data_IF_619074759607
#
_entry.id   IF_619074759607
#
_cell.length_a   1.000
_cell.length_b   1.000
_cell.length_c   1.000
_cell.angle_alpha   90.00
_cell.angle_beta   90.00
_cell.angle_gamma   90.00
#
_symmetry.space_group_name_H-M   'P 1'
#
loop_
_entity.id
_entity.type
_entity.pdbx_description
1 polymer ?
#
# COMPACT_ATOMS: atom_id res chain seq x y z
N UNK A 1 -35.27 47.88 -12.84
CA UNK A 1 -34.04 47.83 -11.93
C UNK A 1 -34.07 47.46 -10.42
N UNK A 2 -34.86 47.44 -9.10
CA UNK A 2 -35.13 47.61 -8.13
C UNK A 2 -35.07 45.89 -8.14
N UNK A 3 -35.73 44.60 -8.76
CA UNK A 3 -35.74 43.62 -8.67
C UNK A 3 -34.53 42.79 -9.12
N UNK A 4 -33.74 43.41 -9.93
CA UNK A 4 -32.73 42.79 -10.55
C UNK A 4 -31.23 42.87 -9.10
N UNK A 5 -31.47 44.29 -8.48
CA UNK A 5 -30.44 44.62 -7.66
C UNK A 5 -31.19 43.41 -6.49
N UNK A 6 -31.90 43.34 -6.02
CA UNK A 6 -32.29 41.87 -4.89
C UNK A 6 -32.28 40.68 -5.07
N UNK A 7 -32.06 40.22 -6.55
CA UNK A 7 -31.45 39.06 -6.91
C UNK A 7 -29.63 38.76 -6.97
N UNK A 8 -29.33 40.13 -7.05
CA UNK A 8 -28.00 40.11 -7.11
C UNK A 8 -27.54 40.30 -5.35
N UNK A 9 -28.00 41.24 -4.92
CA UNK A 9 -27.57 40.86 -3.26
C UNK A 9 -27.98 38.89 -2.60
N UNK A 10 -29.02 38.82 -3.09
CA UNK A 10 -29.33 37.53 -3.06
C UNK A 10 -27.79 36.09 -3.42
N UNK A 11 -27.74 36.41 -4.47
CA UNK A 11 -26.79 35.53 -5.28
C UNK A 11 -25.30 35.58 -4.50
N UNK A 12 -24.97 37.28 -4.03
CA UNK A 12 -23.76 37.09 -3.17
C UNK A 12 -23.83 36.80 -1.50
N UNK A 13 -25.08 36.89 -1.13
CA UNK A 13 -25.44 36.53 0.22
C UNK A 13 -24.86 34.63 0.04
N UNK A 14 -26.08 34.10 -0.49
CA UNK A 14 -25.66 32.41 -0.88
C UNK A 14 -24.04 32.08 -1.50
N UNK A 15 -23.26 33.56 -2.12
CA UNK A 15 -21.91 32.73 -2.24
C UNK A 15 -21.24 33.21 -0.96
N UNK A 16 -21.70 34.16 -0.35
CA UNK A 16 -20.57 34.67 1.10
C UNK A 16 -21.02 33.16 1.89
N UNK A 17 -22.29 32.76 1.82
CA UNK A 17 -22.31 31.36 2.94
C UNK A 17 -21.80 30.15 2.34
N UNK A 18 -21.72 30.25 1.23
CA UNK A 18 -21.31 28.77 0.54
C UNK A 18 -19.54 29.03 0.96
N UNK A 19 -19.23 30.34 0.76
CA UNK A 19 -17.87 30.85 1.23
C UNK A 19 -17.69 30.43 2.26
N UNK A 20 -18.33 30.70 3.33
CA UNK A 20 -18.20 30.65 4.72
C UNK A 20 -18.12 29.35 5.44
N UNK A 21 -19.17 28.39 4.83
CA UNK A 21 -19.69 26.84 5.52
C UNK A 21 -18.28 26.11 4.49
N UNK A 22 -17.67 26.67 3.20
CA UNK A 22 -16.50 26.24 3.01
C UNK A 22 -15.07 26.39 3.76
N UNK A 23 -15.17 27.38 4.01
CA UNK A 23 -13.97 27.66 5.05
C UNK A 23 -14.20 26.96 6.02
N UNK A 24 -15.51 27.41 7.05
CA UNK A 24 -15.95 26.05 8.53
C UNK A 24 -15.24 24.84 8.00
N UNK A 25 -15.78 24.38 6.64
CA UNK A 25 -15.50 23.07 6.65
C UNK A 25 -13.93 22.44 6.73
N UNK A 26 -13.43 23.62 5.62
CA UNK A 26 -11.73 23.48 5.68
C UNK A 26 -11.19 23.67 7.20
N UNK A 27 -12.20 24.55 8.22
CA UNK A 27 -11.74 24.40 9.20
C UNK A 27 -11.81 23.38 10.31
N UNK A 28 -12.88 22.79 10.30
CA UNK A 28 -13.19 21.53 10.82
C UNK A 28 -12.93 20.00 10.69
N UNK A 29 -12.44 20.24 9.14
CA UNK A 29 -12.10 18.59 8.70
C UNK A 29 -10.79 18.97 7.50
N UNK A 30 -10.43 19.96 7.56
CA UNK A 30 -8.89 20.22 7.13
C UNK A 30 -7.67 20.48 8.24
N UNK A 31 -8.27 20.25 9.28
CA UNK A 31 -6.74 20.49 10.72
C UNK A 31 -5.73 19.23 9.92
N UNK A 32 -4.50 19.62 9.55
CA UNK A 32 -3.44 18.76 8.96
C UNK A 32 -3.36 18.23 10.25
N UNK A 33 -2.89 16.84 10.97
CA UNK A 33 -2.92 16.52 12.06
C UNK A 33 -1.60 16.71 12.64
N UNK A 34 -1.15 16.77 13.86
CA UNK A 34 0.19 17.59 14.59
C UNK A 34 1.25 16.90 13.08
N UNK A 35 2.21 17.76 13.19
CA UNK A 35 3.13 16.84 12.74
C UNK A 35 4.55 16.52 13.71
N UNK A 36 4.73 15.43 12.84
CA UNK A 36 5.15 14.24 13.71
C UNK A 36 6.86 13.99 13.08
N UNK A 37 8.41 15.54 12.91
CA UNK A 37 9.37 15.15 12.70
C UNK A 37 10.35 14.34 13.42
N UNK A 38 9.69 13.68 14.38
CA UNK A 38 10.50 13.05 15.34
C UNK A 38 10.18 11.49 14.87
N UNK A 39 9.57 10.92 13.67
CA UNK A 39 8.83 9.79 12.85
C UNK A 39 9.39 9.65 12.12
N UNK A 40 9.42 10.90 11.22
CA UNK A 40 10.03 10.95 9.99
C UNK A 40 11.27 11.06 9.24
N UNK A 41 11.77 9.76 8.68
CA UNK A 41 12.97 9.57 8.22
C UNK A 41 13.76 10.34 7.08
N UNK A 42 15.28 10.92 6.89
CA UNK A 42 15.79 11.93 6.21
C UNK A 42 15.51 10.98 4.43
N UNK A 43 15.69 12.25 3.78
CA UNK A 43 15.13 11.81 2.56
C UNK A 43 16.06 11.15 1.93
N UNK A 44 16.53 9.86 1.23
CA UNK A 44 17.69 8.91 0.62
C UNK A 44 18.25 9.96 -0.31
N UNK A 45 19.53 9.97 -0.73
CA UNK A 45 20.05 10.72 -1.82
C UNK A 45 19.42 10.14 -3.09
N UNK A 46 19.33 11.01 -4.08
CA UNK A 46 18.89 10.95 -5.72
C UNK A 46 16.70 10.93 -5.04
N UNK A 47 16.46 10.40 -4.05
CA UNK A 47 14.95 10.35 -4.44
C UNK A 47 14.35 11.82 -4.65
N UNK A 48 13.34 12.12 -5.54
CA UNK A 48 12.65 13.22 -5.81
C UNK A 48 12.19 13.56 -4.40
N UNK A 49 11.95 14.90 -3.74
CA UNK A 49 11.38 15.48 -2.85
C UNK A 49 9.73 15.17 -3.32
N UNK A 50 9.08 14.97 -2.46
CA UNK A 50 7.30 14.80 -2.43
C UNK A 50 6.94 16.68 -2.98
N UNK A 51 6.09 16.53 -3.92
CA UNK A 51 5.12 17.72 -4.48
C UNK A 51 4.98 17.83 -3.40
N UNK A 52 4.51 19.69 -3.71
CA UNK A 52 3.86 20.60 -2.15
C UNK A 52 2.53 20.04 -1.95
N UNK A 53 1.89 19.91 -1.14
CA UNK A 53 0.08 18.95 -0.78
C UNK A 53 -0.23 20.65 -0.39
N UNK A 54 -1.73 20.39 0.06
CA UNK A 54 -2.73 21.11 -0.15
C UNK A 54 -3.69 21.19 1.38
N UNK A 55 -3.93 22.17 1.63
CA UNK A 55 -4.79 22.32 2.91
C UNK A 55 -6.14 21.08 3.56
N UNK A 56 -6.26 20.26 2.44
CA UNK A 56 -7.29 19.37 2.81
C UNK A 56 -7.57 18.63 2.15
N UNK A 57 -8.03 16.70 1.68
CA UNK A 57 -8.36 15.99 0.74
C UNK A 57 -8.98 16.73 -0.12
N UNK A 58 -9.74 17.85 -0.42
CA UNK A 58 -11.27 18.18 -1.36
C UNK A 58 -9.91 18.91 -2.35
N UNK A 59 -9.15 19.86 -1.84
CA UNK A 59 -8.52 21.04 -2.18
C UNK A 59 -7.04 19.68 -3.18
N UNK A 60 -6.80 19.16 -2.75
CA UNK A 60 -5.61 17.83 -2.72
C UNK A 60 -6.25 17.12 -3.94
N UNK A 61 -7.52 16.52 -4.37
CA UNK A 61 -8.21 16.16 -5.51
C UNK A 61 -8.17 17.05 -6.36
N UNK A 62 -8.46 17.86 -5.99
CA UNK A 62 -9.17 19.24 -7.12
C UNK A 62 -8.21 19.17 -7.82
N UNK A 63 -6.89 19.30 -7.14
CA UNK A 63 -5.66 19.63 -7.93
C UNK A 63 -5.21 18.96 -8.45
N UNK A 64 -4.95 17.73 -8.12
CA UNK A 64 -5.06 16.30 -8.71
C UNK A 64 -5.40 16.32 -10.21
N UNK A 65 -6.56 16.68 -10.16
CA UNK A 65 -7.39 16.09 -11.00
C UNK A 65 -6.86 17.66 -12.41
N UNK A 66 -7.23 19.04 -11.66
CA UNK A 66 -6.81 20.11 -12.45
C UNK A 66 -5.20 20.22 -13.10
N UNK A 67 -4.53 20.19 -12.14
CA UNK A 67 -2.81 20.81 -12.19
C UNK A 67 -1.66 19.71 -12.42
N UNK A 68 -2.20 18.68 -12.42
CA UNK A 68 -1.07 17.06 -12.37
C UNK A 68 -1.49 16.48 -13.00
N UNK A 69 -0.66 15.55 -13.98
CA UNK A 69 -0.88 14.00 -14.86
C UNK A 69 -1.46 12.90 -14.12
N UNK A 70 -2.37 12.52 -14.17
CA UNK A 70 -2.87 11.10 -13.30
C UNK A 70 -2.75 9.87 -14.04
N UNK A 71 -1.90 9.01 -13.57
CA UNK A 71 -1.44 8.20 -13.80
C UNK A 71 -2.90 7.06 -14.21
N UNK A 72 -2.74 6.55 -15.26
CA UNK A 72 -3.97 5.31 -16.13
C UNK A 72 -3.83 4.16 -14.84
N UNK A 73 -4.97 4.28 -14.43
CA UNK A 73 -4.98 2.74 -13.90
C UNK A 73 -4.99 1.38 -14.68
N UNK A 74 -5.16 1.61 -15.59
CA UNK A 74 -5.51 0.65 -16.36
C UNK A 74 -4.66 0.63 -17.77
N UNK A 75 -3.90 1.31 -18.52
CA UNK A 75 -3.12 1.58 -19.23
C UNK A 75 -1.97 1.83 -19.36
N UNK A 76 -1.11 1.83 -18.80
CA UNK A 76 0.06 2.17 -18.41
C UNK A 76 1.00 1.08 -19.69
N UNK A 77 1.11 2.43 -20.68
CA UNK A 77 1.72 1.15 -22.37
C UNK A 77 3.29 0.17 -21.61
N UNK A 78 3.59 -0.77 -22.48
CA UNK A 78 4.56 -1.68 -22.08
C UNK A 78 5.60 -0.67 -22.19
N UNK A 79 6.64 -0.72 -20.91
CA UNK A 79 7.76 -0.46 -21.13
C UNK A 79 9.02 -1.15 -21.76
N UNK A 80 9.44 -0.49 -22.77
CA UNK A 80 10.70 -0.99 -23.44
C UNK A 80 11.69 -1.77 -22.24
N UNK A 81 12.19 -3.04 -22.79
CA UNK A 81 13.32 -3.70 -22.07
C UNK A 81 12.30 -4.81 -20.74
N UNK A 82 11.07 -4.59 -20.53
CA UNK A 82 10.33 -5.42 -19.39
C UNK A 82 9.40 -6.48 -20.25
N UNK A 83 9.91 -7.65 -19.81
CA UNK A 83 8.97 -8.94 -20.34
C UNK A 83 7.83 -9.00 -19.26
N UNK A 84 6.59 -9.08 -19.31
CA UNK A 84 5.27 -8.97 -19.08
C UNK A 84 4.74 -10.65 -19.68
N UNK A 85 4.75 -11.70 -18.29
CA UNK A 85 3.93 -12.95 -18.06
C UNK A 85 2.63 -12.75 -17.78
N UNK A 86 1.46 -12.84 -18.30
CA UNK A 86 -0.39 -12.54 -17.50
C UNK A 86 -0.05 -13.99 -17.02
N UNK A 87 -1.79 -13.84 -16.50
CA UNK A 87 -2.20 -14.75 -15.64
C UNK A 87 -1.68 -16.39 -15.57
N UNK A 88 -1.10 -16.13 -14.55
CA UNK A 88 -0.10 -17.23 -14.29
C UNK A 88 -0.87 -17.85 -12.96
N UNK A 89 -1.08 -18.42 -12.78
CA UNK A 89 -2.04 -19.37 -11.30
C UNK A 89 -0.60 -19.68 -10.98
N UNK A 90 -0.87 -19.19 -9.40
CA UNK A 90 -0.19 -19.09 -8.31
C UNK A 90 -0.48 -20.26 -7.34
N UNK A 91 -2.01 -20.38 -7.16
CA UNK A 91 -2.73 -21.14 -6.31
C UNK A 91 -3.90 -21.44 -6.81
N UNK A 92 -4.88 -21.95 -5.51
CA UNK A 92 -6.23 -22.02 -5.40
C UNK A 92 -7.24 -21.68 -3.70
N UNK A 93 -7.66 -20.97 -3.47
CA UNK A 93 -8.77 -20.74 -2.69
C UNK A 93 -9.77 -20.92 -2.40
N UNK A 94 -10.60 -21.43 -1.63
CA UNK A 94 -11.65 -22.50 -1.75
C UNK A 94 -12.33 -22.98 -3.28
N UNK A 95 -11.01 -23.45 -3.80
CA UNK A 95 -11.80 -24.05 -5.23
C UNK A 95 -11.50 -23.03 -6.24
N UNK A 96 -10.94 -21.17 -5.86
CA UNK A 96 -11.00 -20.17 -6.59
C UNK A 96 -9.45 -19.97 -7.46
N UNK A 97 -9.52 -20.37 -8.94
CA UNK A 97 -8.10 -20.42 -9.37
C UNK A 97 -7.38 -18.89 -8.86
N UNK A 98 -6.28 -18.40 -8.35
CA UNK A 98 -5.80 -17.33 -7.83
C UNK A 98 -4.20 -16.98 -8.99
N UNK A 99 -4.32 -16.11 -9.59
CA UNK A 99 -3.54 -15.35 -11.01
C UNK A 99 -3.16 -14.55 -10.12
N UNK A 100 -1.75 -13.95 -10.75
CA UNK A 100 -0.61 -13.19 -10.66
C UNK A 100 -0.01 -12.66 -12.28
N UNK A 101 0.26 -11.07 -12.48
CA UNK A 101 1.06 -11.13 -13.60
C UNK A 101 2.27 -11.17 -12.82
N UNK A 102 3.51 -11.39 -13.93
CA UNK A 102 4.82 -11.15 -13.26
C UNK A 102 5.80 -10.52 -14.36
N UNK A 103 6.44 -9.46 -14.25
CA UNK A 103 7.53 -8.70 -14.72
C UNK A 103 9.01 -8.38 -14.27
N UNK A 104 9.62 -8.94 -15.37
CA UNK A 104 10.82 -8.85 -15.43
C UNK A 104 11.78 -7.98 -16.35
N UNK A 105 12.94 -7.75 -16.16
CA UNK A 105 14.14 -7.03 -16.92
C UNK A 105 14.06 -7.97 -18.71
N UNK A 106 13.74 -7.73 -20.05
CA UNK A 106 14.79 -8.17 -20.83
C UNK A 106 15.88 -8.80 -20.63
N UNK A 107 16.51 -8.36 -20.17
CA UNK A 107 18.50 -7.95 -19.71
C UNK A 107 18.65 -9.08 -18.75
N UNK A 108 17.61 -9.78 -17.57
CA UNK A 108 17.88 -9.98 -16.56
C UNK A 108 18.98 -11.24 -16.72
N UNK A 109 19.99 -11.57 -16.05
CA UNK A 109 20.71 -12.90 -16.21
C UNK A 109 21.01 -13.31 -14.71
N UNK A 110 20.97 -14.18 -14.17
CA UNK A 110 20.87 -14.59 -12.92
C UNK A 110 19.54 -14.67 -11.82
N UNK A 111 19.97 -14.67 -10.74
CA UNK A 111 18.66 -14.50 -9.73
C UNK A 111 18.85 -12.93 -9.33
N UNK A 112 17.64 -12.12 -9.24
CA UNK A 112 16.99 -11.11 -8.79
C UNK A 112 16.23 -10.84 -7.53
N UNK A 113 16.21 -9.88 -6.37
CA UNK A 113 15.53 -10.40 -5.55
C UNK A 113 13.72 -10.24 -6.20
N UNK A 114 12.69 -10.74 -5.18
CA UNK A 114 11.27 -10.58 -5.77
C UNK A 114 10.97 -9.83 -5.06
N UNK A 115 9.49 -9.24 -5.67
CA UNK A 115 8.87 -8.15 -4.98
C UNK A 115 7.54 -8.26 -5.68
N UNK A 116 6.57 -8.81 -4.52
CA UNK A 116 4.48 -9.13 -4.37
C UNK A 116 4.00 -7.77 -4.15
N UNK A 117 3.33 -7.36 -5.43
CA UNK A 117 2.43 -6.28 -5.09
C UNK A 117 0.99 -6.46 -5.14
N UNK A 118 0.71 -5.88 -3.91
CA UNK A 118 -1.16 -6.45 -3.35
C UNK A 118 -1.84 -5.04 -3.79
N UNK A 119 -3.11 -4.82 -4.46
CA UNK A 119 -3.45 -3.78 -5.14
C UNK A 119 -4.60 -3.18 -3.84
N UNK A 120 -5.38 -1.84 -3.47
CA UNK A 120 -6.17 -1.44 -3.11
C UNK A 120 -7.38 -1.52 -3.59
N UNK A 121 -8.25 -0.99 -2.53
CA UNK A 121 -9.67 -1.44 -3.46
C UNK A 121 -10.80 -1.71 -2.40
N UNK A 122 -10.18 -1.45 -1.40
CA UNK A 122 -11.01 -1.62 0.42
C UNK A 122 -11.34 -3.19 0.39
N UNK A 123 -10.78 -4.19 -0.25
CA UNK A 123 -10.87 -5.48 -0.15
C UNK A 123 -12.45 -5.73 -0.55
N UNK A 124 -12.90 -4.98 -1.67
CA UNK A 124 -14.50 -5.17 -2.82
C UNK A 124 -13.87 -4.76 -3.95
N UNK A 125 -13.19 -4.23 -4.82
CA UNK A 125 -12.97 -4.02 -5.68
C UNK A 125 -11.60 -3.72 -5.98
N UNK A 126 -10.78 -4.15 -7.36
CA UNK A 126 -9.54 -3.56 -7.89
C UNK A 126 -9.20 -5.34 -8.79
N UNK A 127 -7.73 -4.74 -8.98
CA UNK A 127 -7.11 -5.94 -10.42
C UNK A 127 -5.86 -5.74 -9.93
N UNK A 128 -5.20 -6.60 -10.57
CA UNK A 128 -4.01 -6.81 -10.26
C UNK A 128 -2.61 -6.03 -11.22
N UNK A 129 -3.48 -5.29 -12.12
CA UNK A 129 -3.19 -4.10 -13.40
C UNK A 129 -3.16 -2.74 -12.37
N UNK A 130 -3.85 -2.92 -11.46
CA UNK A 130 -3.95 -1.23 -11.04
C UNK A 130 -1.92 -1.23 -10.75
N UNK A 131 -1.24 -2.00 -10.04
CA UNK A 131 -0.11 -1.93 -9.91
C UNK A 131 0.79 -1.94 -10.92
N UNK A 132 0.52 -2.14 -12.16
CA UNK A 132 1.70 -2.44 -13.58
C UNK A 132 2.70 -1.57 -13.44
N UNK A 133 2.35 0.08 -13.45
CA UNK A 133 3.08 0.92 -13.12
C UNK A 133 4.52 1.15 -12.16
N UNK A 134 4.20 0.10 -11.43
CA UNK A 134 5.06 -0.45 -9.97
C UNK A 134 5.64 -1.55 -10.46
N UNK A 135 5.28 -2.54 -10.96
CA UNK A 135 6.15 -3.64 -11.06
C UNK A 135 6.74 -3.53 -12.54
N UNK A 136 6.38 -2.74 -13.36
CA UNK A 136 7.21 -2.24 -14.57
C UNK A 136 8.71 -1.65 -14.38
N UNK A 137 8.19 -0.89 -12.75
CA UNK A 137 9.32 0.30 -12.64
C UNK A 137 10.17 -0.37 -11.61
N UNK A 138 9.76 -1.45 -11.02
CA UNK A 138 10.58 -2.48 -10.57
C UNK A 138 11.68 -3.19 -11.19
N UNK A 139 10.80 -4.22 -12.10
CA UNK A 139 11.39 -5.02 -13.35
C UNK A 139 12.92 -4.14 -14.10
N UNK A 140 12.71 -2.87 -14.31
CA UNK A 140 13.58 -1.92 -14.76
C UNK A 140 14.78 -1.32 -13.73
N UNK A 141 14.35 -1.78 -12.53
CA UNK A 141 15.29 -1.87 -11.47
C UNK A 141 15.77 -2.76 -11.47
N UNK A 142 15.62 -3.58 -11.67
CA UNK A 142 16.30 -5.18 -11.36
C UNK A 142 15.97 -6.08 -10.53
N UNK A 143 14.43 -5.92 -10.59
CA UNK A 143 13.51 -7.16 -9.29
C UNK A 143 13.12 -7.64 -10.37
N UNK A 144 12.22 -8.76 -9.80
CA UNK A 144 11.25 -9.72 -10.62
C UNK A 144 10.03 -9.33 -9.98
N UNK A 145 9.20 -8.71 -10.61
CA UNK A 145 8.06 -7.97 -9.63
C UNK A 145 6.36 -9.16 -10.10
N UNK A 146 5.79 -9.32 -9.01
CA UNK A 146 4.28 -10.04 -9.32
C UNK A 146 3.14 -9.13 -9.15
N UNK A 147 2.28 -8.74 -9.74
CA UNK A 147 1.12 -7.99 -9.39
C UNK A 147 0.30 -9.10 -9.54
N UNK A 148 -0.19 -9.54 -8.10
CA UNK A 148 -1.06 -10.09 -7.39
C UNK A 148 -2.49 -9.67 -7.29
N UNK A 149 -3.59 -10.87 -8.08
CA UNK A 149 -4.47 -10.99 -7.87
C UNK A 149 -5.41 -11.77 -6.71
N UNK A 150 -5.68 -10.99 -5.06
CA UNK A 150 -6.09 -11.84 -4.44
C UNK A 150 -7.63 -11.81 -4.27
N UNK A 151 -8.80 -12.73 -3.71
CA UNK A 151 -9.82 -13.31 -3.18
C UNK A 151 -10.42 -11.47 -3.05
N UNK A 152 -11.57 -11.22 -3.51
CA UNK A 152 -12.11 -9.91 -2.95
C UNK A 152 -13.62 -10.22 -2.36
N UNK A 153 -14.11 -9.48 -1.92
CA UNK A 153 -16.26 -9.68 -1.35
C UNK A 153 -16.40 -10.60 -0.65
N UNK A 154 -17.31 -11.32 -0.88
CA UNK A 154 -17.56 -12.62 -0.15
C UNK A 154 -16.38 -13.92 -0.04
N UNK A 155 -15.80 -14.34 -1.15
CA UNK A 155 -14.58 -14.82 -1.09
C UNK A 155 -13.57 -14.33 -0.85
N UNK A 156 -13.25 -13.13 -0.33
CA UNK A 156 -11.91 -12.69 0.50
C UNK A 156 -12.37 -12.06 1.62
N UNK A 157 -13.13 -12.52 2.19
CA UNK A 157 -13.28 -12.22 3.62
C UNK A 157 -12.34 -12.59 4.56
N UNK A 158 -12.18 -11.56 5.80
CA UNK A 158 -11.03 -11.99 6.74
C UNK A 158 -10.64 -13.43 7.40
N UNK A 159 -9.75 -14.23 7.15
CA UNK A 159 -8.53 -14.17 6.68
C UNK A 159 -7.85 -14.65 5.29
N UNK A 160 -8.72 -14.32 4.80
CA UNK A 160 -8.89 -15.28 3.26
C UNK A 160 -8.11 -14.55 2.58
N UNK A 161 -8.32 -13.45 2.11
CA UNK A 161 -7.30 -12.33 1.25
C UNK A 161 -5.98 -12.49 1.79
N UNK A 162 -5.41 -12.59 3.20
CA UNK A 162 -4.32 -13.28 3.91
C UNK A 162 -3.53 -14.25 3.26
N UNK A 163 -4.39 -15.51 3.64
CA UNK A 163 -4.30 -16.63 2.99
C UNK A 163 -3.84 -16.58 1.16
N UNK A 164 -4.59 -15.78 0.28
CA UNK A 164 -3.81 -15.93 -1.01
C UNK A 164 -2.41 -15.12 -1.38
N UNK A 165 -2.31 -13.69 -0.36
CA UNK A 165 -1.03 -12.79 -0.31
C UNK A 165 0.25 -13.91 0.47
N UNK A 166 -0.30 -14.66 0.94
CA UNK A 166 0.92 -15.73 1.52
C UNK A 166 1.06 -17.06 0.78
N UNK A 167 0.32 -17.28 0.13
CA UNK A 167 0.16 -17.99 -1.05
C UNK A 167 0.97 -17.46 -2.13
N UNK A 168 1.04 -16.88 -2.51
CA UNK A 168 1.50 -15.71 -3.43
C UNK A 168 3.23 -15.67 -3.19
N UNK A 169 3.09 -15.28 -1.96
CA UNK A 169 4.93 -15.49 -1.86
C UNK A 169 5.81 -17.17 -1.77
N UNK A 170 4.88 -17.94 -1.11
CA UNK A 170 5.43 -19.38 -1.63
C UNK A 170 5.44 -20.07 -2.65
N UNK A 171 4.51 -19.31 -3.50
CA UNK A 171 4.39 -19.69 -4.81
C UNK A 171 6.06 -19.18 -5.61
N UNK A 172 5.97 -17.33 -5.25
CA UNK A 172 7.22 -17.04 -5.60
C UNK A 172 8.50 -17.90 -5.43
N UNK A 173 8.78 -18.20 -4.31
CA UNK A 173 10.09 -18.97 -3.68
C UNK A 173 9.79 -20.38 -4.48
N UNK A 174 8.87 -20.84 -4.57
CA UNK A 174 8.93 -22.48 -5.31
C UNK A 174 9.06 -22.28 -6.59
N UNK A 175 9.06 -21.76 -7.17
CA UNK A 175 9.52 -20.98 -8.97
C UNK A 175 10.72 -20.35 -8.90
N UNK A 176 11.35 -19.97 -8.32
CA UNK A 176 12.78 -19.07 -7.49
C UNK A 176 13.91 -18.99 -9.15
N UNK A 177 13.98 -20.56 -9.16
CA UNK A 177 14.57 -20.58 -10.47
C UNK A 177 14.12 -20.80 -11.67
N UNK A 178 12.99 -21.13 -11.75
CA UNK A 178 11.88 -20.69 -13.33
C UNK A 178 12.23 -19.22 -13.44
N UNK A 179 11.74 -19.00 -13.00
CA UNK A 179 11.41 -16.87 -13.00
C UNK A 179 12.82 -16.18 -12.80
N UNK A 180 13.90 -16.62 -12.58
CA UNK A 180 15.30 -16.36 -12.12
C UNK A 180 14.93 -15.12 -10.61
N UNK A 181 14.57 -15.63 -9.62
CA UNK A 181 13.93 -15.06 -7.92
C UNK A 181 14.96 -15.69 -6.99
N UNK A 182 15.68 -14.45 -6.32
CA UNK A 182 16.48 -14.93 -5.22
C UNK A 182 15.44 -15.49 -4.27
N UNK A 183 15.21 -16.76 -4.05
CA UNK A 183 14.32 -17.28 -2.49
C UNK A 183 14.63 -16.27 -1.46
N UNK A 184 15.58 -16.08 -1.12
CA UNK A 184 15.78 -15.88 -0.28
C UNK A 184 15.89 -13.76 0.36
N UNK A 185 15.38 -13.49 -0.70
CA UNK A 185 15.27 -11.86 -1.21
C UNK A 185 13.98 -11.75 -1.75
N UNK A 186 12.73 -11.52 -0.80
CA UNK A 186 11.77 -11.44 -1.38
C UNK A 186 10.95 -10.10 -0.40
N UNK A 187 10.55 -9.42 -1.44
CA UNK A 187 9.72 -7.86 -0.74
C UNK A 187 8.45 -8.23 -1.13
N UNK A 188 7.43 -7.56 0.15
CA UNK A 188 6.00 -7.44 -0.29
C UNK A 188 5.44 -5.65 -0.61
N UNK A 189 4.88 -5.06 -1.10
CA UNK A 189 4.32 -4.03 -1.05
C UNK A 189 2.87 -4.25 -1.44
N UNK A 190 1.89 -2.88 -0.87
CA UNK A 190 0.53 -2.56 -1.78
C UNK A 190 -0.12 -1.36 -1.19
N UNK A 191 -1.25 -0.95 -1.43
CA UNK A 191 -1.23 0.51 -1.30
C UNK A 191 -2.95 0.16 -0.59
N UNK A 192 -3.20 1.02 0.43
CA UNK A 192 -4.69 0.75 1.27
C UNK A 192 -4.57 -0.20 1.08
N UNK A 193 -6.02 -0.96 0.98
CA UNK A 193 -6.49 -2.32 1.39
C UNK A 193 -4.90 -3.63 1.01
N UNK A 194 -4.56 -3.45 -0.20
CA UNK A 194 -3.24 -3.97 -0.39
C UNK A 194 -2.47 -3.74 0.51
N UNK A 195 -1.63 -2.42 1.09
CA UNK A 195 -1.00 -2.46 2.25
C UNK A 195 -0.88 -3.28 3.59
N UNK A 196 -2.10 -3.17 3.72
CA UNK A 196 -2.93 -4.42 5.06
C UNK A 196 -2.12 -5.67 4.47
N UNK A 197 -2.50 -5.71 3.57
CA UNK A 197 -2.39 -7.46 3.05
C UNK A 197 -0.59 -7.66 2.82
N UNK A 198 0.08 -6.78 2.82
CA UNK A 198 1.40 -6.37 2.56
C UNK A 198 2.16 -6.85 4.39
N UNK A 199 1.43 -5.62 4.85
CA UNK A 199 1.66 -5.71 6.80
C UNK A 199 1.43 -7.30 7.21
N UNK A 200 0.28 -7.57 6.74
CA UNK A 200 0.21 -8.74 7.31
C UNK A 200 0.26 -10.23 7.04
N UNK A 201 0.54 -10.17 5.78
CA UNK A 201 2.01 -11.16 5.32
C UNK A 201 3.34 -11.31 5.80
N UNK A 202 4.29 -10.00 6.56
CA UNK A 202 5.02 -9.66 6.40
C UNK A 202 5.22 -9.96 7.88
N UNK A 203 4.19 -9.25 8.89
CA UNK A 203 4.66 -9.68 10.48
C UNK A 203 4.00 -10.85 10.75
N UNK A 204 3.07 -11.63 10.12
CA UNK A 204 2.61 -12.84 10.69
C UNK A 204 3.32 -14.51 10.10
N UNK A 205 4.21 -14.39 9.40
CA UNK A 205 4.70 -15.18 8.69
C UNK A 205 5.03 -16.92 10.02
N UNK A 206 4.71 -17.73 9.40
CA UNK A 206 4.50 -19.09 10.57
C UNK A 206 3.25 -18.92 11.57
N UNK A 207 2.83 -17.57 11.48
CA UNK A 207 1.25 -17.81 12.40
C UNK A 207 0.21 -18.87 11.53
N UNK A 208 0.14 -19.69 12.18
CA UNK A 208 -1.24 -20.76 11.49
C UNK A 208 -2.20 -20.49 11.21
N UNK A 209 -2.73 -20.22 11.43
CA UNK A 209 -4.13 -19.28 11.12
C UNK A 209 -4.55 -18.41 9.87
N UNK A 210 -2.67 -17.73 9.67
CA UNK A 210 -3.21 -16.48 8.39
C UNK A 210 -1.97 -17.65 7.50
N UNK A 211 -1.65 -18.44 7.41
CA UNK A 211 -1.13 -19.66 6.62
C UNK A 211 -1.28 -19.84 5.18
N UNK A 212 -3.13 -20.43 5.40
CA UNK A 212 -3.77 -21.11 4.53
C UNK A 212 -3.47 -22.15 4.22
N UNK A 213 -4.31 -22.45 2.97
CA UNK A 213 -4.17 -23.93 2.57
C UNK A 213 -4.18 -23.97 0.61
N UNK A 214 -3.78 -22.81 0.31
CA UNK A 214 -3.54 -22.30 -1.23
C UNK A 214 -2.73 -22.89 -2.26
N UNK A 215 -1.79 -23.30 -1.73
CA UNK A 215 -0.80 -24.52 -2.33
C UNK A 215 0.78 -24.32 -1.96
N UNK A 216 1.61 -24.68 -2.23
CA UNK A 216 2.98 -24.99 -1.99
C UNK A 216 3.13 -25.08 -0.13
N UNK A 217 2.71 -26.07 0.52
CA UNK A 217 2.95 -25.95 1.72
C UNK A 217 4.34 -26.23 2.45
N UNK A 218 5.51 -26.57 1.86
CA UNK A 218 6.49 -26.67 1.90
C UNK A 218 7.73 -25.50 1.85
N UNK A 219 6.88 -24.17 1.07
CA UNK A 219 7.62 -23.32 1.42
C UNK A 219 7.54 -22.14 2.39
N UNK A 220 8.14 -21.32 2.63
CA UNK A 220 8.54 -20.23 3.50
C UNK A 220 7.29 -19.17 3.20
N UNK A 221 6.42 -18.08 3.58
CA UNK A 221 5.75 -17.13 3.56
C UNK A 221 6.81 -15.74 4.33
N UNK A 222 8.13 -16.32 4.70
CA UNK A 222 8.81 -15.15 5.20
C UNK A 222 8.88 -13.93 4.18
N UNK A 223 9.28 -12.99 4.26
CA UNK A 223 9.52 -12.09 3.50
C UNK A 223 10.81 -11.10 4.58
N UNK A 224 11.44 -10.60 3.27
CA UNK A 224 12.38 -9.50 4.18
C UNK A 224 12.22 -7.92 4.19
N UNK A 225 11.40 -8.03 3.65
CA UNK A 225 11.50 -6.46 3.69
C UNK A 225 9.53 -5.78 2.91
N UNK A 226 9.02 -4.97 3.63
CA UNK A 226 7.57 -4.22 3.50
C UNK A 226 7.43 -3.30 3.31
N UNK A 227 6.56 -2.72 2.47
CA UNK A 227 6.51 -1.68 2.06
C UNK A 227 4.60 -1.29 2.11
N UNK A 228 4.21 -0.39 3.33
CA UNK A 228 3.12 0.17 3.70
C UNK A 228 2.80 1.60 2.81
N UNK A 229 1.66 1.47 1.66
CA UNK A 229 1.47 3.24 1.46
C UNK A 229 -0.10 3.08 1.61
N UNK A 230 -0.08 3.81 2.84
CA UNK A 230 -1.59 4.40 3.52
C UNK A 230 -2.01 3.37 3.49
N UNK A 231 -1.90 2.18 4.37
CA UNK A 231 -2.73 0.89 4.70
C UNK A 231 -3.09 1.30 6.31
N UNK A 232 -3.94 0.78 6.24
CA UNK A 232 -4.38 0.58 7.79
C UNK A 232 -3.96 -0.44 8.54
N UNK A 233 -3.82 -0.06 9.81
CA UNK A 233 -2.96 -0.96 10.47
C UNK A 233 -3.37 -1.40 11.94
N UNK A 234 -4.56 -0.97 12.58
CA UNK A 234 -4.99 -0.91 13.72
C UNK A 234 -7.13 -0.66 13.34
N UNK A 235 -7.71 -1.94 13.55
CA UNK A 235 -8.92 -2.40 13.09
C UNK A 235 -9.73 -2.12 14.73
N UNK A 236 -8.64 -1.75 16.03
CA UNK A 236 -9.69 -1.67 17.25
C UNK A 236 -9.82 -0.14 17.15
N UNK A 237 -9.31 0.32 16.65
CA UNK A 237 -9.25 2.52 16.57
C UNK A 237 -10.73 2.56 16.48
N UNK A 238 -11.18 3.52 17.73
CA UNK A 238 -12.25 4.11 17.41
C UNK A 238 -12.96 4.88 16.05
N UNK A 239 -13.34 4.90 14.83
CA UNK A 239 -13.69 5.50 13.79
C UNK A 239 -13.00 4.58 12.25
N UNK A 240 -12.22 3.65 13.17
CA UNK A 240 -11.72 2.67 11.99
C UNK A 240 -12.61 1.60 12.18
N UNK A 241 -12.65 0.88 13.04
CA UNK A 241 -13.41 -0.31 13.48
C UNK A 241 -14.86 -0.17 12.75
N UNK A 242 -15.62 0.65 12.86
CA UNK A 242 -17.13 1.19 12.88
C UNK A 242 -17.00 1.45 11.36
N UNK A 243 -15.81 1.71 10.27
CA UNK A 243 -16.11 2.34 8.77
C UNK A 243 -16.02 0.74 7.93
N UNK A 244 -17.46 1.08 7.36
CA UNK A 244 -18.46 0.38 6.22
C UNK A 244 -17.25 -0.85 5.77
N UNK A 245 -16.22 -0.38 5.18
CA UNK A 245 -15.10 -1.30 4.55
C UNK A 245 -14.82 -2.56 5.45
N UNK A 246 -14.32 -1.96 6.57
CA UNK A 246 -13.71 -2.81 7.70
C UNK A 246 -14.42 -3.83 7.86
N UNK A 247 -15.89 -3.26 8.08
CA UNK A 247 -16.97 -3.91 9.20
C UNK A 247 -17.30 -5.38 8.11
N UNK A 248 -17.53 -5.02 6.07
CA UNK A 248 -17.61 -5.51 5.24
C UNK A 248 -16.42 -6.38 5.02
N UNK A 249 -15.27 -5.60 5.46
CA UNK A 249 -13.85 -7.24 5.00
C UNK A 249 -14.10 -8.08 6.70
N UNK A 250 -14.22 -7.90 7.67
CA UNK A 250 -13.94 -8.51 8.84
C UNK A 250 -15.84 -9.19 8.68
N UNK A 251 -16.69 -9.27 7.89
CA UNK A 251 -18.21 -9.81 8.07
C UNK A 251 -18.43 -9.95 9.35
N UNK A 252 -18.75 -8.56 9.92
CA UNK A 252 -19.21 -8.38 11.09
C UNK A 252 -18.46 -7.02 11.55
N UNK A 253 -19.30 -6.86 13.50
CA UNK A 253 -18.69 -5.58 13.82
C UNK A 253 -18.06 -6.16 14.79
N UNK A 254 -17.62 -4.84 15.55
CA UNK A 254 -16.14 -5.35 16.74
C UNK A 254 -16.82 -5.20 17.87
N UNK A 255 -18.42 -5.05 17.89
CA UNK A 255 -18.97 -5.11 19.47
C UNK A 255 -19.21 -7.07 19.51
N UNK A 256 -19.61 -7.15 18.48
CA UNK A 256 -19.58 -8.76 18.10
C UNK A 256 -18.56 -9.62 18.33
N UNK A 257 -17.28 -8.97 17.40
CA UNK A 257 -16.46 -9.91 18.22
C UNK A 257 -14.83 -9.14 18.00
N UNK A 258 -14.49 -8.67 19.25
CA UNK A 258 -13.65 -7.50 19.33
C UNK A 258 -12.23 -8.25 19.09
N UNK A 259 -12.61 -9.53 19.91
CA UNK A 259 -10.60 -10.42 19.52
C UNK A 259 -10.52 -10.53 18.06
N UNK A 260 -11.03 -10.55 16.69
CA UNK A 260 -10.83 -10.94 15.69
C UNK A 260 -10.72 -9.72 14.92
N UNK A 261 -11.04 -8.24 15.36
CA UNK A 261 -10.48 -7.12 14.95
C UNK A 261 -9.01 -6.92 15.39
N UNK A 262 -8.69 -7.74 16.63
CA UNK A 262 -7.23 -7.45 17.47
C UNK A 262 -6.25 -8.13 16.75
N UNK A 263 -7.13 -9.91 15.95
CA UNK A 263 -6.12 -10.60 15.33
C UNK A 263 -6.02 -9.67 13.85
N UNK A 264 -6.91 -8.92 13.30
CA UNK A 264 -6.73 -8.72 12.06
C UNK A 264 -5.73 -7.29 11.80
N UNK A 265 -5.55 -6.71 13.21
CA UNK A 265 -4.61 -5.76 13.19
C UNK A 265 -2.95 -5.55 12.85
N UNK A 266 -2.17 -5.27 12.40
CA UNK A 266 -1.40 -5.71 11.95
C UNK A 266 -0.25 -4.93 12.73
N UNK A 267 -0.31 -3.88 13.59
CA UNK A 267 0.22 -3.03 14.37
C UNK A 267 0.53 -4.12 15.71
N UNK A 268 -0.85 -5.62 16.03
CA UNK A 268 -0.36 -6.50 17.05
C UNK A 268 0.70 -6.95 17.05
N UNK A 269 1.35 -7.47 15.76
CA UNK A 269 2.11 -8.54 15.44
C UNK A 269 3.65 -7.87 14.84
N UNK A 270 3.96 -6.20 15.45
CA UNK A 270 5.32 -5.75 15.28
C UNK A 270 5.93 -6.04 16.43
N UNK A 271 7.19 -7.18 16.34
CA UNK A 271 8.13 -7.39 17.58
C UNK A 271 9.75 -6.74 16.81
N UNK A 272 10.44 -7.21 17.71
CA UNK A 272 11.66 -7.10 17.07
C UNK A 272 12.40 -8.07 16.17
N UNK A 273 11.34 -9.11 15.57
CA UNK A 273 12.07 -9.55 14.45
C UNK A 273 10.87 -9.61 13.39
N UNK A 274 10.29 -8.86 13.24
CA UNK A 274 9.72 -7.68 12.11
C UNK A 274 10.27 -7.68 11.03
N UNK A 275 10.21 -7.80 9.74
CA UNK A 275 11.20 -7.12 8.74
C UNK A 275 10.83 -5.98 9.05
N UNK A 276 12.11 -4.83 8.28
CA UNK A 276 12.29 -3.90 7.85
C UNK A 276 11.07 -3.19 6.96
N UNK A 277 10.81 -2.07 7.02
CA UNK A 277 9.40 -1.56 6.54
C UNK A 277 9.13 0.01 6.48
N UNK A 278 9.12 0.25 4.95
CA UNK A 278 8.74 1.59 4.48
C UNK A 278 7.28 1.64 4.56
N UNK A 279 7.17 2.83 5.08
CA UNK A 279 5.73 3.41 5.40
C UNK A 279 5.88 4.74 4.62
N UNK A 280 4.60 4.96 3.88
CA UNK A 280 4.75 6.15 3.03
C UNK A 280 3.09 6.89 3.32
N UNK A 281 2.84 7.68 3.32
CA UNK A 281 1.46 8.30 3.70
C UNK A 281 1.22 9.90 3.79
N UNK A 282 -0.23 10.00 2.94
CA UNK A 282 -0.44 11.27 2.90
C UNK A 282 -1.34 12.34 4.28
N UNK A 283 -0.98 13.07 4.24
CA UNK A 283 -1.29 13.76 6.22
C UNK A 283 -2.82 14.56 6.26
N UNK A 284 -3.32 14.40 5.11
CA UNK A 284 -4.64 14.72 4.83
C UNK A 284 -6.14 13.53 4.20
N UNK A 285 -5.19 12.59 4.50
CA UNK A 285 -6.03 11.19 4.06
C UNK A 285 -7.24 11.06 5.34
N UNK A 286 -8.53 11.37 4.68
CA UNK A 286 -9.72 11.11 5.33
C UNK A 286 -10.14 9.88 5.12
N UNK A 287 -9.74 8.55 4.43
CA UNK A 287 -10.08 7.06 4.51
C UNK A 287 -9.57 6.78 5.57
N UNK A 288 -7.97 6.60 5.53
CA UNK A 288 -7.07 5.54 6.67
C UNK A 288 -6.31 7.12 7.30
N UNK A 289 -6.77 7.57 8.14
CA UNK A 289 -5.58 8.64 9.14
C UNK A 289 -4.29 8.22 9.03
N UNK A 290 -3.73 9.53 8.47
CA UNK A 290 -2.22 9.28 9.01
C UNK A 290 -1.93 8.64 10.12
N UNK A 291 -2.50 8.63 11.64
CA UNK A 291 -2.37 8.09 12.81
C UNK A 291 -2.08 6.59 12.92
N UNK A 292 -2.93 5.88 11.62
CA UNK A 292 -2.62 4.80 11.42
C UNK A 292 -1.36 4.78 11.51
N UNK A 293 -0.25 5.04 10.41
CA UNK A 293 0.74 4.94 9.96
C UNK A 293 1.98 5.29 11.43
N UNK A 294 1.50 6.75 11.90
CA UNK A 294 1.83 7.05 13.01
C UNK A 294 2.49 6.35 14.36
N UNK A 295 1.09 5.67 14.50
CA UNK A 295 0.99 4.75 15.54
C UNK A 295 2.14 3.17 15.21
N UNK A 296 2.25 2.73 13.68
CA UNK A 296 2.77 1.88 13.35
C UNK A 296 3.99 2.19 13.59
N UNK A 297 4.79 3.27 12.82
CA UNK A 297 6.00 3.62 12.83
C UNK A 297 6.50 3.79 14.57
N UNK A 298 5.42 4.31 15.35
CA UNK A 298 6.01 4.37 17.02
C UNK A 298 6.40 2.91 17.58
N UNK A 299 5.81 2.00 16.90
CA UNK A 299 5.74 0.40 17.76
C UNK A 299 6.89 0.30 17.10
N UNK A 300 7.37 0.37 15.71
CA UNK A 300 8.43 -0.55 14.96
C UNK A 300 9.23 0.44 15.48
N UNK A 301 9.94 1.74 16.05
CA UNK A 301 10.66 2.38 16.57
C UNK A 301 10.76 1.99 17.61
N UNK A 302 10.06 1.94 18.94
CA UNK A 302 10.24 0.84 20.23
C UNK A 302 10.81 -0.07 20.16
N UNK A 303 10.23 -1.32 19.21
CA UNK A 303 10.70 -2.51 18.90
C UNK A 303 12.39 -2.64 18.53
N UNK A 304 13.14 -1.35 18.15
CA UNK A 304 14.21 -1.31 17.17
C UNK A 304 14.26 -1.94 15.90
N UNK A 305 13.13 -1.96 15.11
CA UNK A 305 12.91 -2.42 13.89
C UNK A 305 13.57 -1.28 13.06
N UNK A 306 14.01 -1.82 11.74
CA UNK A 306 14.41 -0.44 10.71
C UNK A 306 13.41 -0.06 9.87
N UNK A 307 13.08 1.14 9.63
CA UNK A 307 12.00 1.49 9.18
C UNK A 307 12.75 2.78 8.37
N UNK A 308 11.70 2.84 7.03
CA UNK A 308 11.78 4.73 6.09
C UNK A 308 10.00 5.01 6.86
N UNK A 309 10.00 5.99 6.86
CA UNK A 309 8.95 6.96 7.01
C UNK A 309 8.41 8.43 6.16
N UNK A 310 8.06 8.19 4.88
CA UNK A 310 7.50 9.40 4.28
C UNK A 310 6.32 9.59 4.38
N UNK A 311 6.17 10.52 5.50
CA UNK A 311 4.77 11.32 5.75
C UNK A 311 4.38 12.63 4.79
N UNK A 312 3.82 12.88 3.70
CA UNK A 312 3.62 13.40 3.01
C UNK A 312 2.73 14.36 3.18
N UNK A 313 2.57 15.63 3.55
CA UNK A 313 2.11 17.00 3.78
C UNK A 313 1.37 17.12 2.83
N UNK A 314 0.20 17.04 2.81
CA UNK A 314 -1.16 18.12 1.99
C UNK A 314 -1.60 16.95 0.94
N UNK A 315 -1.39 15.62 1.04
CA UNK A 315 -1.82 14.41 0.16
C UNK A 315 -2.70 14.02 0.91
N UNK A 316 -3.77 13.42 0.22
CA UNK A 316 -4.89 12.41 0.58
C UNK A 316 -4.88 10.91 0.33
N UNK A 317 -5.26 10.33 0.29
CA UNK A 317 -5.87 8.88 -0.09
C UNK A 317 -5.33 8.72 -1.35
N UNK A 318 -4.98 7.29 -1.91
CA UNK A 318 -4.80 7.20 -3.39
C UNK A 318 -4.10 8.61 -3.83
N UNK A 319 -2.94 9.05 -3.06
CA UNK A 319 -2.21 9.79 -3.70
C UNK A 319 -0.68 9.77 -4.42
N UNK A 320 -1.03 8.52 -4.58
CA UNK A 320 0.41 7.53 -5.99
C UNK A 320 -0.43 7.68 -7.13
N UNK A 321 -1.69 8.22 -7.21
CA UNK A 321 -2.17 7.93 -8.35
C UNK A 321 -1.68 9.16 -9.69
N UNK A 322 -0.83 10.41 -8.56
CA UNK A 322 -0.46 11.50 -9.18
C UNK A 322 0.90 11.22 -9.22
N UNK A 323 1.52 11.49 -10.86
CA UNK A 323 2.37 11.21 -11.41
C UNK A 323 3.73 11.41 -10.43
N UNK A 324 3.31 12.83 -10.28
CA UNK A 324 4.88 13.65 -8.83
C UNK A 324 4.99 12.97 -8.10
N UNK A 325 3.66 12.15 -7.35
CA UNK A 325 3.56 11.82 -5.82
C UNK A 325 4.33 10.35 -6.04
N UNK A 326 3.75 9.78 -7.10
CA UNK A 326 4.15 8.58 -8.01
C UNK A 326 5.96 8.18 -8.17
N UNK A 327 6.44 9.17 -8.64
CA UNK A 327 7.77 9.36 -8.99
C UNK A 327 8.38 8.97 -7.57
N UNK A 328 8.00 10.51 -6.49
CA UNK A 328 8.44 9.96 -5.58
C UNK A 328 8.65 8.84 -4.80
N UNK A 329 7.26 8.22 -4.64
CA UNK A 329 7.15 6.51 -4.19
C UNK A 329 7.78 5.80 -4.72
N UNK A 330 7.98 5.71 -6.06
CA UNK A 330 8.64 4.76 -6.17
C UNK A 330 9.96 4.70 -6.38
N UNK A 331 10.64 5.80 -6.31
CA UNK A 331 12.30 5.73 -6.06
C UNK A 331 12.20 5.61 -4.79
N UNK A 332 11.68 5.60 -3.37
CA UNK A 332 11.95 5.71 -2.02
C UNK A 332 11.42 4.25 -2.03
N UNK A 333 10.40 3.42 -2.67
CA UNK A 333 10.64 2.01 -2.64
C UNK A 333 11.92 1.40 -2.84
N UNK A 334 12.33 2.10 -3.94
CA UNK A 334 13.43 1.12 -4.84
C UNK A 334 15.08 1.68 -3.95
N UNK A 335 14.80 2.61 -3.29
CA UNK A 335 16.03 2.86 -2.53
C UNK A 335 15.98 1.82 -1.42
N UNK A 336 15.11 1.71 -0.88
CA UNK A 336 14.57 0.89 0.68
C UNK A 336 14.93 -0.38 -0.11
N UNK A 337 14.22 -1.09 -0.72
CA UNK A 337 14.29 -2.39 -1.05
C UNK A 337 16.01 -2.89 -1.87
N UNK A 338 16.50 -1.82 -2.63
CA UNK A 338 18.01 -2.04 -2.48
C UNK A 338 18.80 -2.19 -1.42
N UNK A 339 18.66 -1.39 -0.70
CA UNK A 339 19.59 -1.70 1.07
C UNK A 339 18.54 -2.75 1.64
N UNK A 340 17.35 -3.52 1.38
CA UNK A 340 17.53 -4.52 2.38
C UNK A 340 16.98 -5.79 1.39
N UNK A 341 16.85 -6.08 0.09
CA UNK A 341 17.37 -7.05 -0.84
C UNK A 341 18.41 -7.07 -1.37
N UNK A 342 18.92 -6.43 -2.11
CA UNK A 342 19.87 -6.21 -2.82
C UNK A 342 21.10 -6.55 -2.21
N UNK A 343 21.52 -6.02 -0.88
CA UNK A 343 23.13 -6.43 0.20
C UNK A 343 22.96 -7.04 0.56
N UNK A 344 21.51 -8.03 1.19
CA UNK A 344 21.38 -8.80 1.86
C UNK A 344 22.22 -10.16 0.84
N UNK A 345 21.74 -10.04 -0.60
CA UNK A 345 22.40 -10.96 -1.65
C UNK A 345 24.10 -11.27 -1.73
N UNK A 346 24.54 -10.21 -2.03
CA UNK A 346 25.91 -9.70 -1.74
C UNK A 346 26.45 -10.42 -0.26
N UNK A 347 26.10 -10.09 0.63
CA UNK A 347 26.82 -11.41 1.91
C UNK A 347 26.69 -12.54 2.22
N UNK A 348 25.26 -12.90 1.15
CA UNK A 348 25.25 -14.25 1.38
C UNK A 348 26.38 -15.20 0.42
N UNK A 349 27.01 -14.71 -1.15
CA UNK A 349 27.75 -14.80 -1.71
C UNK A 349 28.81 -14.48 -1.50
N UNK A 350 29.49 -14.45 -0.38
CA UNK A 350 31.12 -14.08 0.01
C UNK A 350 31.29 -15.36 1.01
N UNK A 351 30.32 -15.77 1.69
CA UNK A 351 30.46 -17.13 2.78
C UNK A 351 29.79 -18.47 2.07
#
# INVERSE_FOLDING_TARGET
MKIFRRVLKWIGCLLLLALAGGIVFICIYGSAPAKRPDLVTPLPEGVPAPPRGYPSEITAFAAGYFFYDIIPIEDGPPVPGVVMKEDIQYGTGDGIPLHLDLYAAESQQGHAPGVLLFFGGGWRDGRKDQLRVYAQYFAQHGYVAAAVQYRLREDGLWPKSIHDAKCAVRWMRAHADEYGVDPECIGVMGNSAGAYLALMTGYTAGVPEFEGDGGWPEQSSVVQAVVDIYGPTDFTEPGRRDHSLVVGYMNGTYDEDPARFEKASPIRYVTETTPPTCVIHGTVDMLVPVTQSDRLVEKLKVHGVSYDYSRIDGWPHAMDAVVAVNNHTKALIVDFFDRHLKHAASESAEG
#
